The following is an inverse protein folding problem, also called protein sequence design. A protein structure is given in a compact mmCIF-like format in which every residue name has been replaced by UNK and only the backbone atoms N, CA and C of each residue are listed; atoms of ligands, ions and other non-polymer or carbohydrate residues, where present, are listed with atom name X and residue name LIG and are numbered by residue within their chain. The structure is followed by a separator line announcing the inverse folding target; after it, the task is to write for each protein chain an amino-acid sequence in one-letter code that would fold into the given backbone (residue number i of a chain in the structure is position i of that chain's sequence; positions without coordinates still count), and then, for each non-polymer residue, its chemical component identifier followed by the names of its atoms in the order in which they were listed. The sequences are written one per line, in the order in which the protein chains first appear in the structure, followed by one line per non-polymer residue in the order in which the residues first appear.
data_IF_571633676040
#
_entry.id   IF_571633676040
#
_cell.length_a   1.000
_cell.length_b   1.000
_cell.length_c   1.000
_cell.angle_alpha   90.00
_cell.angle_beta   90.00
_cell.angle_gamma   90.00
#
_symmetry.space_group_name_H-M   'P 1'
#
loop_
_entity.id
_entity.type
_entity.pdbx_description
1 polymer ?
#
# COMPACT_ATOMS: atom_id res chain seq x y z
N UNK A 1 27.21 -58.55 -43.36
CA UNK A 1 25.92 -59.35 -43.50
C UNK A 1 25.44 -58.21 -42.40
N UNK A 2 24.78 -57.15 -42.70
CA UNK A 2 24.33 -56.55 -43.40
C UNK A 2 22.71 -56.15 -42.18
N UNK A 3 22.07 -54.83 -42.24
CA UNK A 3 20.94 -54.17 -42.64
C UNK A 3 20.51 -54.05 -41.01
N UNK A 4 19.95 -52.88 -40.75
CA UNK A 4 19.46 -51.42 -41.34
C UNK A 4 18.40 -51.28 -40.63
N UNK A 5 18.44 -50.08 -40.03
CA UNK A 5 17.76 -48.78 -39.98
C UNK A 5 16.29 -48.99 -39.86
N UNK A 6 15.61 -48.45 -38.72
CA UNK A 6 14.21 -47.37 -38.98
C UNK A 6 14.33 -46.50 -37.85
N UNK A 7 14.29 -45.20 -37.97
CA UNK A 7 14.41 -44.26 -37.43
C UNK A 7 12.82 -44.10 -37.33
N UNK A 8 11.85 -43.50 -36.43
CA UNK A 8 10.54 -42.97 -35.92
C UNK A 8 10.77 -42.01 -35.39
N UNK A 9 10.51 -40.55 -36.19
CA UNK A 9 10.38 -39.69 -36.01
C UNK A 9 8.75 -39.54 -34.97
N UNK A 10 8.48 -38.89 -33.57
CA UNK A 10 7.01 -38.35 -32.99
C UNK A 10 7.30 -37.31 -33.27
N UNK A 11 5.51 -36.85 -33.51
CA UNK A 11 5.18 -35.44 -33.72
C UNK A 11 5.60 -34.39 -32.34
N UNK A 12 6.16 -33.13 -32.37
CA UNK A 12 6.01 -32.46 -31.41
C UNK A 12 4.75 -32.01 -30.92
N UNK A 13 4.31 -31.42 -29.44
CA UNK A 13 3.25 -30.85 -29.18
C UNK A 13 4.07 -29.85 -28.20
N UNK A 14 3.78 -28.92 -29.75
CA UNK A 14 3.54 -27.30 -28.99
C UNK A 14 2.46 -27.13 -28.08
N UNK A 15 3.28 -26.48 -26.78
CA UNK A 15 2.31 -25.35 -25.97
C UNK A 15 3.06 -23.83 -26.10
N UNK A 16 1.90 -23.58 -26.66
CA UNK A 16 1.66 -21.95 -26.91
C UNK A 16 1.48 -21.15 -25.25
N UNK A 17 2.82 -20.89 -24.52
CA UNK A 17 2.64 -20.12 -24.15
C UNK A 17 2.61 -18.62 -24.65
N UNK A 18 1.20 -18.17 -24.22
CA UNK A 18 0.71 -16.95 -24.33
C UNK A 18 1.48 -15.38 -23.20
N UNK A 19 2.61 -15.00 -23.88
CA UNK A 19 2.96 -14.05 -23.34
C UNK A 19 2.31 -12.88 -23.47
N UNK A 20 1.29 -12.25 -22.23
CA UNK A 20 0.74 -11.22 -21.87
C UNK A 20 1.72 -10.07 -22.16
N UNK A 21 1.61 -9.24 -23.18
CA UNK A 21 2.50 -8.52 -23.34
C UNK A 21 2.05 -6.95 -22.39
N UNK A 22 2.34 -6.42 -21.69
CA UNK A 22 1.74 -5.09 -20.92
C UNK A 22 2.21 -3.98 -21.85
N UNK A 23 1.81 -4.01 -22.88
CA UNK A 23 1.41 -2.70 -23.84
C UNK A 23 1.02 -1.36 -22.51
N UNK A 24 2.01 -0.67 -22.68
CA UNK A 24 1.99 1.08 -22.20
C UNK A 24 0.87 1.71 -22.50
N UNK A 25 -0.10 2.12 -21.59
CA UNK A 25 -1.14 2.99 -21.49
C UNK A 25 -0.47 4.54 -22.11
N UNK A 26 -0.24 4.89 -23.55
CA UNK A 26 -0.30 6.23 -23.52
C UNK A 26 -1.15 6.82 -23.60
N UNK A 27 -0.98 8.54 -22.73
CA UNK A 27 -1.98 9.20 -22.17
C UNK A 27 -2.02 10.00 -23.21
N UNK A 28 -2.69 10.31 -24.08
CA UNK A 28 -3.57 10.71 -24.71
C UNK A 28 -3.94 12.27 -24.88
N UNK A 29 -3.30 13.39 -24.80
CA UNK A 29 -3.77 14.69 -24.52
C UNK A 29 -4.74 15.17 -25.65
N UNK A 30 -5.82 15.95 -25.27
CA UNK A 30 -6.98 16.41 -25.74
C UNK A 30 -6.39 17.75 -26.40
N UNK A 31 -6.87 17.68 -28.08
CA UNK A 31 -6.65 19.24 -28.43
C UNK A 31 -7.47 19.88 -28.06
N UNK A 32 -6.84 20.94 -27.78
CA UNK A 32 -7.88 22.54 -27.79
C UNK A 32 -9.02 22.75 -28.87
N UNK A 33 -10.21 23.06 -28.60
CA UNK A 33 -11.05 23.62 -29.89
C UNK A 33 -11.86 25.13 -29.19
N UNK A 34 -11.92 26.32 -29.98
CA UNK A 34 -11.49 27.17 -29.58
C UNK A 34 -13.08 27.85 -29.47
N UNK A 35 -13.16 28.85 -28.52
CA UNK A 35 -14.47 29.81 -27.68
C UNK A 35 -14.99 30.41 -29.11
N UNK A 36 -16.27 30.88 -28.88
CA UNK A 36 -17.09 31.84 -29.02
C UNK A 36 -17.10 33.13 -28.05
N UNK A 37 -17.14 34.43 -28.38
CA UNK A 37 -17.16 35.36 -27.47
C UNK A 37 -18.64 36.03 -27.17
N UNK A 38 -18.84 36.96 -26.72
CA UNK A 38 -20.44 37.45 -25.85
C UNK A 38 -21.16 38.23 -26.76
N UNK A 39 -22.10 38.17 -25.78
CA UNK A 39 -23.28 38.86 -25.84
C UNK A 39 -23.86 39.25 -24.56
N UNK A 40 -23.50 40.89 -24.32
CA UNK A 40 -24.46 41.66 -23.27
C UNK A 40 -25.81 41.69 -23.18
N UNK A 41 -26.34 41.40 -21.94
CA UNK A 41 -27.91 42.18 -21.63
C UNK A 41 -27.46 42.15 -20.10
N UNK A 42 -27.56 43.53 -19.50
CA UNK A 42 -27.93 44.28 -18.21
C UNK A 42 -29.32 43.96 -18.33
N UNK A 43 -29.66 43.35 -16.90
CA UNK A 43 -30.76 43.49 -16.04
C UNK A 43 -30.41 43.40 -14.32
N UNK A 44 -30.52 44.50 -14.05
CA UNK A 44 -30.57 44.83 -12.53
C UNK A 44 -31.40 44.17 -11.44
N UNK A 45 -31.01 44.29 -10.25
CA UNK A 45 -31.65 44.70 -8.82
C UNK A 45 -31.95 43.03 -8.11
N UNK A 46 -31.11 43.00 -6.87
CA UNK A 46 -32.15 42.26 -5.80
C UNK A 46 -31.07 41.57 -5.72
N UNK A 47 -30.18 41.16 -4.57
CA UNK A 47 -29.65 40.94 -3.36
C UNK A 47 -30.14 40.16 -2.60
N UNK A 48 -30.52 38.78 -1.93
CA UNK A 48 -30.75 38.00 -1.13
C UNK A 48 -29.30 37.74 -0.19
N UNK A 49 -29.96 37.70 0.75
CA UNK A 49 -28.81 37.36 2.20
C UNK A 49 -28.24 35.99 1.82
N UNK A 50 -27.02 35.97 2.29
CA UNK A 50 -26.56 34.61 1.82
C UNK A 50 -27.38 33.53 3.11
N UNK A 51 -27.56 32.24 2.42
CA UNK A 51 -27.87 31.09 3.36
C UNK A 51 -26.77 30.85 3.95
N UNK A 52 -26.78 30.78 5.76
CA UNK A 52 -26.29 30.01 6.05
C UNK A 52 -25.71 28.53 5.28
N UNK A 53 -24.89 27.81 5.14
CA UNK A 53 -24.30 27.14 4.30
C UNK A 53 -24.41 25.70 5.43
N UNK A 54 -25.28 24.55 5.66
CA UNK A 54 -25.23 23.82 6.64
C UNK A 54 -24.10 23.41 6.55
N UNK A 55 -23.53 23.94 8.05
CA UNK A 55 -21.82 23.27 8.46
C UNK A 55 -22.34 21.90 8.56
N UNK A 56 -20.81 21.44 8.35
CA UNK A 56 -20.73 20.28 8.75
C UNK A 56 -20.86 20.08 9.95
N UNK A 57 -21.96 19.21 10.29
CA UNK A 57 -22.35 18.72 11.04
C UNK A 57 -21.45 17.18 10.95
N UNK A 58 -20.71 17.08 11.57
CA UNK A 58 -20.29 15.61 11.50
C UNK A 58 -21.67 14.68 12.08
N UNK A 59 -21.88 13.79 10.98
CA UNK A 59 -23.07 12.94 11.08
C UNK A 59 -22.71 12.09 12.31
N UNK A 60 -24.13 12.56 13.49
CA UNK A 60 -23.67 11.99 14.97
C UNK A 60 -23.48 10.60 15.06
N UNK A 61 -22.77 10.04 15.09
CA UNK A 61 -22.89 8.11 15.65
C UNK A 61 -22.95 7.59 14.03
N UNK A 62 -22.28 7.20 12.95
CA UNK A 62 -22.10 6.45 12.69
C UNK A 62 -21.04 5.27 12.29
N UNK A 63 -20.42 5.52 13.67
CA UNK A 63 -18.95 4.66 14.04
C UNK A 63 -19.54 4.25 15.24
N UNK A 64 -20.15 2.81 15.64
CA UNK A 64 -19.81 2.32 17.24
C UNK A 64 -18.56 3.51 17.91
N UNK A 65 -18.78 3.47 19.22
CA UNK A 65 -17.58 3.73 20.31
C UNK A 65 -16.56 2.98 19.46
N UNK A 66 -15.51 3.26 19.58
CA UNK A 66 -14.15 2.24 19.31
C UNK A 66 -13.55 1.43 20.45
N UNK A 67 -14.75 1.79 21.51
CA UNK A 67 -14.72 0.20 22.48
C UNK A 67 -15.23 -1.05 22.17
N UNK A 68 -16.23 -0.81 21.03
CA UNK A 68 -16.63 -2.03 20.94
C UNK A 68 -16.00 -2.48 19.64
N UNK A 69 -14.94 -2.19 19.19
CA UNK A 69 -13.62 -3.32 18.37
C UNK A 69 -13.42 -4.60 18.91
N UNK A 70 -13.58 -5.81 18.90
CA UNK A 70 -12.43 -6.58 19.84
C UNK A 70 -11.31 -6.06 19.67
N UNK A 71 -10.55 -5.89 20.95
CA UNK A 71 -8.85 -5.59 21.05
C UNK A 71 -8.55 -6.72 20.04
N UNK A 72 -7.82 -6.18 19.59
CA UNK A 72 -6.98 -6.99 18.59
C UNK A 72 -6.06 -7.81 19.22
N UNK A 73 -5.84 -9.00 19.44
CA UNK A 73 -4.55 -10.08 20.55
C UNK A 73 -3.87 -9.22 20.48
N UNK A 74 -2.64 -9.08 21.41
CA UNK A 74 -1.56 -8.92 21.90
C UNK A 74 -0.52 -9.31 21.70
N UNK A 75 -0.85 -10.70 20.37
CA UNK A 75 0.15 -11.22 20.20
C UNK A 75 1.11 -10.91 18.19
N UNK A 76 1.59 -10.08 18.00
CA UNK A 76 2.76 -9.70 16.92
C UNK A 76 2.06 -10.40 15.93
N UNK A 77 1.54 -11.78 16.00
CA UNK A 77 1.33 -12.90 14.83
C UNK A 77 -0.24 -12.77 14.74
N UNK A 78 -0.58 -12.51 13.42
CA UNK A 78 -2.30 -12.07 13.09
C UNK A 78 -2.71 -13.60 12.66
N UNK A 79 -3.29 -14.67 13.33
CA UNK A 79 -3.61 -16.28 12.93
C UNK A 79 -5.61 -16.07 12.55
N UNK A 80 -5.45 -16.62 11.55
CA UNK A 80 -6.89 -17.10 10.77
C UNK A 80 -6.61 -18.75 10.38
N UNK A 81 -8.07 -19.12 10.73
CA UNK A 81 -8.23 -20.78 10.35
C UNK A 81 -7.23 -20.91 9.04
N UNK A 82 -6.12 -21.61 9.43
CA UNK A 82 -5.64 -21.64 8.06
C UNK A 82 -4.18 -20.78 7.26
N UNK A 83 -4.61 -19.56 7.68
CA UNK A 83 -3.55 -18.42 7.04
C UNK A 83 -2.59 -18.14 8.61
N UNK A 84 -1.74 -17.45 8.72
CA UNK A 84 -0.91 -16.92 9.71
C UNK A 84 -0.21 -16.09 8.99
N UNK A 85 -0.09 -14.95 9.61
CA UNK A 85 0.48 -13.68 8.96
C UNK A 85 1.76 -13.10 10.06
N UNK A 86 3.00 -13.51 10.10
CA UNK A 86 4.08 -13.19 10.89
C UNK A 86 4.82 -12.14 10.46
N UNK A 87 4.63 -10.99 10.85
CA UNK A 87 6.01 -9.68 10.71
C UNK A 87 7.34 -10.05 11.38
N UNK A 88 7.89 -9.52 10.56
CA UNK A 88 9.66 -10.20 10.82
C UNK A 88 10.54 -8.74 11.34
N UNK A 89 10.20 -8.20 11.98
CA UNK A 89 11.12 -7.14 12.37
C UNK A 89 13.16 -7.27 12.18
N UNK A 90 13.24 -6.62 10.81
CA UNK A 90 15.01 -6.47 10.18
C UNK A 90 15.74 -5.15 10.52
N UNK A 91 16.35 -4.99 9.89
CA UNK A 91 17.30 -3.73 10.08
C UNK A 91 17.33 -3.07 10.84
N UNK A 92 17.06 -1.87 10.77
CA UNK A 92 16.65 -0.63 12.10
C UNK A 92 15.04 -0.80 12.52
N UNK A 93 14.09 -1.05 11.27
CA UNK A 93 13.10 -0.12 11.28
C UNK A 93 12.09 -0.91 10.42
N UNK A 94 12.69 -1.37 9.35
CA UNK A 94 11.94 -2.46 8.32
C UNK A 94 11.41 -3.64 8.92
N UNK A 95 10.10 -3.97 7.83
CA UNK A 95 9.60 -5.43 8.50
C UNK A 95 9.47 -6.19 7.21
N UNK A 96 10.33 -7.17 7.16
CA UNK A 96 9.51 -8.07 6.35
C UNK A 96 8.45 -9.19 6.45
N UNK A 97 7.44 -9.98 5.62
CA UNK A 97 6.27 -10.71 6.25
C UNK A 97 6.92 -11.96 5.91
N UNK A 98 5.98 -13.35 6.69
CA UNK A 98 5.69 -14.34 6.38
C UNK A 98 4.49 -14.68 6.11
N UNK A 99 3.50 -15.01 5.34
CA UNK A 99 2.21 -15.73 5.19
C UNK A 99 2.54 -16.90 4.73
N UNK A 100 1.82 -17.95 5.82
CA UNK A 100 1.80 -18.98 5.72
C UNK A 100 0.46 -19.51 5.35
N UNK A 101 0.49 -20.36 4.69
CA UNK A 101 -0.29 -21.69 4.78
C UNK A 101 -0.40 -22.83 5.66
N UNK A 102 -1.03 -22.51 6.54
CA UNK A 102 -0.92 -23.70 8.10
C UNK A 102 -1.40 -24.87 7.86
N UNK A 103 -2.45 -25.36 6.59
CA UNK A 103 -2.54 -26.79 6.47
C UNK A 103 -1.41 -27.26 5.12
N UNK A 104 -1.01 -26.62 3.86
CA UNK A 104 -0.48 -27.08 3.10
C UNK A 104 1.15 -26.88 3.75
N UNK A 105 1.61 -26.30 4.39
CA UNK A 105 3.18 -25.86 5.04
C UNK A 105 3.49 -24.99 4.15
N UNK A 106 2.98 -24.05 3.40
CA UNK A 106 3.58 -23.45 2.72
C UNK A 106 3.68 -22.43 2.56
N UNK A 107 4.74 -21.00 2.53
CA UNK A 107 5.10 -19.78 3.14
C UNK A 107 5.00 -19.18 1.31
N UNK A 108 4.53 -17.60 1.89
CA UNK A 108 5.05 -16.52 0.90
C UNK A 108 6.27 -15.79 1.90
N UNK A 109 7.16 -14.95 1.07
CA UNK A 109 7.90 -14.24 2.01
C UNK A 109 7.48 -12.71 1.12
N UNK A 110 7.63 -11.35 1.82
CA UNK A 110 7.01 -10.14 1.66
C UNK A 110 8.46 -9.03 1.89
N UNK A 111 9.16 -8.82 1.48
CA UNK A 111 9.99 -8.14 1.15
C UNK A 111 11.25 -8.54 1.93
N UNK A 112 11.87 -9.87 1.61
CA UNK A 112 12.87 -10.24 2.81
C UNK A 112 13.85 -9.63 2.41
N UNK A 113 14.27 -8.44 3.26
CA UNK A 113 16.00 -7.62 3.26
C UNK A 113 16.79 -8.21 3.74
N UNK A 114 16.34 -8.86 4.93
CA UNK A 114 17.43 -9.59 6.03
C UNK A 114 16.73 -11.14 5.53
N UNK A 115 17.84 -11.87 4.89
CA UNK A 115 17.56 -13.34 4.57
C UNK A 115 18.02 -14.11 5.71
N UNK A 116 18.33 -13.60 6.48
CA UNK A 116 19.16 -14.74 7.58
C UNK A 116 17.98 -14.86 8.87
N UNK A 117 17.12 -13.67 8.87
CA UNK A 117 16.05 -13.44 9.90
C UNK A 117 14.96 -14.39 9.69
N UNK A 118 14.65 -14.23 7.79
CA UNK A 118 13.49 -14.90 7.39
C UNK A 118 14.15 -15.78 7.39
N UNK A 119 15.24 -16.89 7.09
CA UNK A 119 15.41 -17.84 7.17
C UNK A 119 14.56 -18.63 8.65
N UNK A 120 15.39 -18.12 9.73
CA UNK A 120 14.95 -18.31 10.83
C UNK A 120 13.85 -18.63 10.81
N UNK A 121 12.75 -17.75 10.82
CA UNK A 121 11.59 -17.82 10.59
C UNK A 121 10.99 -18.89 9.79
N UNK A 122 10.94 -19.35 8.95
CA UNK A 122 10.87 -20.09 7.93
C UNK A 122 11.28 -21.60 8.79
N UNK A 123 11.89 -21.86 9.36
CA UNK A 123 12.57 -23.33 9.94
C UNK A 123 12.00 -23.04 11.35
N UNK A 124 12.02 -22.11 12.36
CA UNK A 124 10.94 -21.89 13.44
C UNK A 124 9.77 -22.11 13.10
N UNK A 125 8.97 -21.71 11.95
CA UNK A 125 7.58 -22.70 11.78
C UNK A 125 7.56 -23.82 11.12
N UNK A 126 8.46 -24.18 10.67
CA UNK A 126 8.69 -25.87 9.53
C UNK A 126 8.39 -25.58 8.70
N UNK A 127 7.58 -24.53 7.61
CA UNK A 127 7.39 -24.78 6.41
C UNK A 127 8.32 -24.12 5.38
N UNK A 128 7.62 -24.39 3.94
CA UNK A 128 8.31 -24.85 3.19
C UNK A 128 8.33 -23.18 1.96
N UNK A 129 9.35 -22.29 2.07
CA UNK A 129 9.43 -21.36 1.19
C UNK A 129 8.73 -21.55 -0.56
N UNK A 130 8.05 -21.16 -1.02
CA UNK A 130 8.20 -21.00 -2.42
C UNK A 130 7.53 -19.88 -3.16
N UNK A 131 7.55 -18.64 -2.69
CA UNK A 131 7.51 -17.57 -3.17
C UNK A 131 7.91 -16.26 -2.48
N UNK A 132 8.72 -15.18 -3.08
CA UNK A 132 8.90 -14.04 -2.80
C UNK A 132 8.06 -13.14 -3.48
N UNK A 133 7.54 -12.50 -2.89
CA UNK A 133 6.63 -11.32 -3.23
C UNK A 133 7.69 -9.62 -2.84
N UNK A 134 7.83 -8.85 -3.94
CA UNK A 134 8.70 -8.01 -3.52
C UNK A 134 8.01 -6.55 -4.14
N UNK A 135 7.76 -5.91 -3.17
CA UNK A 135 7.13 -4.52 -3.14
C UNK A 135 8.09 -3.79 -4.38
N UNK A 136 8.91 -3.55 -4.09
CA UNK A 136 9.83 -2.59 -4.85
C UNK A 136 11.15 -2.69 -4.95
N UNK A 137 12.09 -2.17 -5.90
CA UNK A 137 13.51 -2.44 -5.81
C UNK A 137 14.36 -2.05 -4.67
N UNK A 138 14.03 -1.09 -3.68
CA UNK A 138 15.02 -0.72 -2.87
C UNK A 138 15.77 -1.56 -1.94
N UNK A 139 16.83 -1.70 -1.47
CA UNK A 139 17.36 -2.91 -1.37
C UNK A 139 17.41 -3.37 0.08
N UNK A 140 16.73 -2.33 0.84
CA UNK A 140 15.78 -2.95 2.30
C UNK A 140 14.74 -3.29 2.21
N UNK A 141 14.28 -3.69 0.76
CA UNK A 141 12.90 -4.63 0.54
C UNK A 141 13.68 -6.19 0.09
N UNK A 142 14.35 -5.72 -0.77
CA UNK A 142 14.70 -6.70 -1.81
C UNK A 142 16.19 -7.19 -1.87
N UNK A 143 16.79 -6.85 -1.37
CA UNK A 143 18.68 -7.48 -0.81
C UNK A 143 18.35 -8.61 -0.32
N UNK A 144 17.15 -9.97 0.18
CA UNK A 144 17.17 -11.13 0.17
C UNK A 144 16.91 -11.39 -0.41
N UNK A 145 16.18 -11.45 -1.77
CA UNK A 145 15.93 -12.21 -2.98
C UNK A 145 16.73 -13.34 -3.54
N UNK A 146 17.94 -12.93 -3.37
CA UNK A 146 19.27 -13.74 -3.90
C UNK A 146 19.29 -14.94 -3.04
N UNK A 147 19.44 -14.61 -2.42
CA UNK A 147 19.96 -15.47 -1.07
C UNK A 147 18.90 -16.49 -0.34
N UNK A 148 17.80 -16.01 -0.74
CA UNK A 148 16.61 -16.71 -0.51
C UNK A 148 16.24 -17.76 -1.40
N UNK A 149 16.56 -17.12 -2.66
CA UNK A 149 15.92 -17.98 -3.85
C UNK A 149 17.09 -18.88 -4.18
N UNK A 150 18.19 -18.94 -3.64
CA UNK A 150 19.31 -20.14 -3.92
C UNK A 150 19.22 -20.96 -3.07
N UNK A 151 18.70 -20.47 -1.88
CA UNK A 151 18.29 -21.63 -0.46
C UNK A 151 16.61 -22.29 -0.97
N UNK A 152 16.07 -22.08 -1.32
CA UNK A 152 14.96 -23.12 -1.88
C UNK A 152 14.62 -22.71 -3.25
N UNK A 153 15.46 -23.71 -3.61
CA UNK A 153 15.28 -23.87 -5.56
C UNK A 153 14.00 -24.02 -5.90
N UNK A 154 13.17 -24.05 -5.90
CA UNK A 154 11.79 -23.70 -6.07
C UNK A 154 10.77 -22.34 -5.66
N UNK A 155 11.74 -21.83 -4.88
CA UNK A 155 11.28 -20.64 -4.53
C UNK A 155 11.23 -19.41 -6.14
N UNK A 156 9.91 -18.88 -6.49
CA UNK A 156 9.77 -17.69 -7.47
C UNK A 156 9.76 -16.51 -6.39
N UNK A 157 10.72 -15.63 -7.53
CA UNK A 157 10.44 -14.62 -6.70
C UNK A 157 9.82 -13.52 -7.54
N UNK A 158 8.81 -12.82 -7.18
CA UNK A 158 7.70 -11.75 -7.98
C UNK A 158 8.09 -10.38 -7.80
N UNK A 159 7.72 -9.49 -8.76
CA UNK A 159 7.58 -8.27 -8.65
C UNK A 159 7.14 -7.30 -10.20
N UNK A 160 6.99 -5.86 -9.56
CA UNK A 160 7.27 -5.40 -11.39
C UNK A 160 8.19 -5.42 -12.03
N UNK A 161 7.94 -5.62 -13.62
CA UNK A 161 9.21 -5.44 -14.50
C UNK A 161 9.12 -4.02 -14.55
N UNK A 162 8.34 -2.90 -14.03
CA UNK A 162 9.09 -1.77 -14.12
C UNK A 162 10.03 -1.21 -13.02
N UNK A 163 10.37 -2.13 -12.00
CA UNK A 163 11.23 -2.04 -10.92
C UNK A 163 12.56 -3.04 -11.51
N UNK A 164 13.92 -2.62 -11.29
CA UNK A 164 14.79 -3.79 -11.12
C UNK A 164 15.31 -4.52 -10.03
N UNK A 165 13.43 -5.29 -10.00
CA UNK A 165 14.21 -6.16 -8.85
C UNK A 165 15.20 -7.44 -8.70
N UNK A 166 15.56 -7.64 -8.16
CA UNK A 166 16.96 -8.33 -7.84
C UNK A 166 16.26 -10.18 -8.10
N UNK A 167 16.75 -10.94 -8.67
CA UNK A 167 16.19 -12.60 -9.03
C UNK A 167 15.02 -12.24 -9.59
N UNK A 168 14.48 -10.70 -10.09
CA UNK A 168 12.67 -11.62 -10.73
C UNK A 168 12.84 -12.52 -11.47
N UNK A 169 12.16 -13.67 -11.16
CA UNK A 169 11.56 -15.12 -12.22
C UNK A 169 9.89 -14.95 -12.80
N UNK A 170 9.08 -13.94 -12.33
CA UNK A 170 7.94 -13.68 -12.29
C UNK A 170 7.50 -12.57 -12.07
N UNK A 171 7.32 -11.76 -13.51
CA UNK A 171 6.67 -10.25 -13.34
C UNK A 171 5.08 -10.10 -12.98
N UNK A 172 5.18 -9.37 -12.57
CA UNK A 172 3.68 -9.14 -12.19
C UNK A 172 3.14 -8.13 -12.47
N UNK A 173 2.16 -7.84 -13.14
CA UNK A 173 1.41 -6.41 -13.77
C UNK A 173 -0.03 -6.28 -12.83
N UNK A 174 -0.45 -4.92 -12.93
CA UNK A 174 -1.80 -4.74 -12.23
C UNK A 174 -2.92 -5.71 -11.98
N UNK A 175 -3.01 -6.24 -10.84
CA UNK A 175 -4.29 -7.77 -10.90
C UNK A 175 -4.42 -8.40 -11.40
N UNK A 176 -2.74 -8.80 -11.59
CA UNK A 176 -2.56 -10.12 -11.36
C UNK A 176 -2.45 -10.94 -9.79
N UNK A 177 -2.67 -12.13 -9.72
CA UNK A 177 -3.10 -13.09 -8.58
C UNK A 177 -1.83 -14.43 -8.18
N UNK A 178 -1.01 -14.19 -7.66
CA UNK A 178 -0.67 -15.41 -7.22
C UNK A 178 -1.12 -16.28 -6.21
N UNK A 179 -1.28 -17.57 -6.51
CA UNK A 179 -1.87 -18.53 -5.72
C UNK A 179 -0.79 -19.37 -5.42
N UNK A 180 -0.74 -19.83 -4.00
CA UNK A 180 0.20 -20.26 -3.22
C UNK A 180 -0.50 -21.37 -2.42
N UNK A 181 -0.54 -22.89 -2.53
CA UNK A 181 -1.59 -23.50 -1.99
C UNK A 181 -3.02 -22.90 -1.70
N UNK A 182 -3.54 -22.17 -0.58
CA UNK A 182 -5.06 -21.70 -0.84
C UNK A 182 -4.96 -20.11 -0.54
N UNK A 183 -3.47 -19.77 -0.31
CA UNK A 183 -3.18 -18.61 -0.44
C UNK A 183 -3.73 -17.64 -1.82
N UNK A 184 -4.53 -16.79 -1.82
CA UNK A 184 -5.01 -15.85 -3.23
C UNK A 184 -3.95 -14.13 -2.90
N UNK A 185 -3.49 -14.36 -3.65
CA UNK A 185 -2.74 -12.45 -3.17
C UNK A 185 -2.81 -11.88 -4.51
N UNK A 186 -3.11 -10.64 -4.73
CA UNK A 186 -3.46 -9.76 -6.02
C UNK A 186 -2.76 -8.84 -5.67
N UNK A 187 -1.48 -8.57 -6.83
CA UNK A 187 -1.14 -7.72 -6.75
C UNK A 187 -1.02 -6.32 -7.27
N UNK A 188 -1.21 -5.00 -6.54
CA UNK A 188 -2.13 -3.68 -7.26
C UNK A 188 -0.87 -2.60 -7.29
N UNK A 189 -0.93 -1.93 -8.89
CA UNK A 189 0.21 -1.27 -9.10
C UNK A 189 -0.25 0.14 -8.60
N UNK A 190 1.26 0.36 -7.72
CA UNK A 190 1.16 2.03 -7.04
C UNK A 190 2.40 2.55 -7.57
N UNK A 191 2.55 3.26 -8.20
CA UNK A 191 3.53 4.26 -8.30
C UNK A 191 3.75 5.34 -8.11
N UNK A 192 4.40 5.86 -8.06
CA UNK A 192 4.97 6.78 -6.69
C UNK A 192 6.67 7.19 -6.13
N UNK A 193 6.53 6.03 -4.94
CA UNK A 193 7.75 6.03 -4.38
C UNK A 193 8.85 5.15 -5.34
N UNK A 194 8.47 4.31 -5.96
CA UNK A 194 8.92 3.69 -7.37
C UNK A 194 7.89 3.73 -8.38
N UNK A 195 9.05 3.72 -9.99
CA UNK A 195 7.63 3.62 -11.05
C UNK A 195 7.01 2.11 -10.78
N UNK A 196 7.84 1.46 -10.50
CA UNK A 196 7.51 -0.25 -10.61
C UNK A 196 7.04 -0.63 -9.40
N UNK A 197 6.68 0.01 -8.21
CA UNK A 197 5.61 -0.45 -6.99
C UNK A 197 4.59 -0.69 -6.89
N UNK A 198 4.70 -1.71 -6.20
CA UNK A 198 3.44 -2.78 -6.03
C UNK A 198 3.17 -3.03 -4.44
N UNK A 199 1.44 -2.75 -4.42
CA UNK A 199 1.36 -4.03 -2.95
C UNK A 199 0.69 -4.93 -3.21
N UNK A 200 0.76 -6.00 -2.26
CA UNK A 200 0.09 -7.22 -2.08
C UNK A 200 -1.17 -7.28 -1.01
N UNK A 201 -2.11 -7.73 -2.07
CA UNK A 201 -3.77 -8.05 -0.77
C UNK A 201 -3.80 -9.33 -0.79
N UNK A 202 -3.61 -10.10 -0.09
CA UNK A 202 -4.10 -11.45 0.33
C UNK A 202 -5.58 -11.00 0.63
N UNK A 203 -6.23 -12.02 0.14
CA UNK A 203 -7.77 -12.38 0.14
C UNK A 203 -8.17 -13.17 1.48
N UNK A 204 -8.97 -12.60 2.31
CA UNK A 204 -9.23 -13.45 3.43
C UNK A 204 -10.66 -14.09 3.49
N UNK A 205 -11.52 -14.16 2.49
CA UNK A 205 -12.68 -14.57 2.84
C UNK A 205 -12.05 -15.82 2.44
N UNK A 206 -11.29 -16.90 1.69
CA UNK A 206 -11.20 -18.13 2.21
C UNK A 206 -11.32 -18.50 3.41
N UNK A 207 -10.43 -17.89 4.73
CA UNK A 207 -9.86 -17.86 5.87
C UNK A 207 -10.90 -16.90 6.80
N UNK A 208 -12.27 -16.89 6.75
CA UNK A 208 -13.28 -16.13 7.46
C UNK A 208 -12.41 -15.26 7.63
N UNK A 209 -11.99 -14.41 7.88
CA UNK A 209 -10.81 -13.32 8.28
C UNK A 209 -11.26 -12.06 7.34
N UNK A 210 -10.39 -10.84 7.75
CA UNK A 210 -10.37 -9.70 7.03
C UNK A 210 -8.67 -9.70 6.12
N UNK A 211 -9.35 -9.06 4.94
CA UNK A 211 -8.16 -8.70 4.17
C UNK A 211 -6.60 -8.14 4.22
N UNK A 212 -5.46 -8.46 3.85
CA UNK A 212 -4.53 -8.31 4.45
C UNK A 212 -3.63 -7.64 3.41
N UNK A 213 -3.52 -6.35 3.72
CA UNK A 213 -2.69 -5.37 2.71
C UNK A 213 -0.97 -4.76 3.04
N UNK A 214 -0.28 -5.72 2.56
CA UNK A 214 1.38 -5.51 2.26
C UNK A 214 1.54 -4.55 1.11
N UNK A 215 1.85 -3.23 2.31
CA UNK A 215 1.76 -1.63 1.40
C UNK A 215 3.55 -1.45 0.98
N UNK A 216 4.47 -2.08 1.14
CA UNK A 216 5.65 -2.09 1.15
C UNK A 216 5.77 -0.20 1.63
N UNK A 217 6.35 0.66 0.65
CA UNK A 217 6.58 1.85 1.14
C UNK A 217 5.31 3.09 0.35
N UNK A 218 4.02 2.17 -0.17
CA UNK A 218 2.96 3.16 -0.40
C UNK A 218 2.87 4.20 1.00
N UNK A 219 2.20 2.97 1.85
CA UNK A 219 1.01 3.48 2.78
C UNK A 219 1.83 3.14 4.35
N UNK A 220 2.07 3.78 5.17
CA UNK A 220 2.24 3.67 6.59
C UNK A 220 1.17 3.94 7.58
N UNK A 221 1.44 4.16 8.32
CA UNK A 221 0.60 3.94 9.86
C UNK A 221 1.10 5.49 10.20
N UNK A 222 -0.25 6.27 9.83
CA UNK A 222 -0.41 7.33 9.75
C UNK A 222 0.44 8.33 8.69
N UNK A 223 1.10 7.17 7.71
CA UNK A 223 1.91 8.78 7.27
C UNK A 223 2.09 7.75 5.37
N UNK A 224 2.57 8.29 4.24
CA UNK A 224 2.93 7.65 3.15
C UNK A 224 4.37 7.55 2.79
N UNK A 225 4.85 6.95 1.62
CA UNK A 225 6.32 6.90 1.62
C UNK A 225 6.51 8.17 0.51
N UNK A 226 8.04 8.49 0.29
CA UNK A 226 8.23 9.51 -0.28
C UNK A 226 8.36 9.40 -1.52
N UNK A 227 8.12 10.10 -2.84
CA UNK A 227 7.67 10.02 -4.02
C UNK A 227 9.33 10.95 -4.90
N UNK A 228 9.66 9.20 -4.93
CA UNK A 228 11.10 9.51 -6.03
C UNK A 228 10.90 9.29 -7.22
N UNK A 229 10.09 8.78 -7.74
CA UNK A 229 9.99 8.39 -9.07
C UNK A 229 8.34 8.77 -9.82
N UNK A 230 7.73 9.32 -9.02
CA UNK A 230 6.54 9.89 -9.56
C UNK A 230 6.00 11.55 -9.33
N UNK A 231 4.79 12.28 -9.69
CA UNK A 231 4.67 12.96 -9.21
C UNK A 231 3.15 13.12 -8.24
N UNK A 232 2.69 14.18 -7.16
CA UNK A 232 2.02 14.18 -6.14
C UNK A 232 0.72 13.21 -6.95
N UNK A 233 -0.19 13.94 -8.07
CA UNK A 233 -1.01 12.92 -8.79
C UNK A 233 -0.83 11.67 -9.13
N UNK A 234 0.48 11.17 -9.39
CA UNK A 234 0.93 9.69 -9.14
C UNK A 234 0.29 8.88 -7.85
N UNK A 235 1.36 10.09 -7.08
CA UNK A 235 1.24 9.00 -5.54
C UNK A 235 -0.28 8.81 -4.78
N UNK A 236 -1.15 10.23 -5.30
CA UNK A 236 -2.66 10.27 -5.19
C UNK A 236 -3.13 9.19 -5.50
N UNK A 237 -3.45 8.82 -6.69
CA UNK A 237 -3.52 7.89 -7.31
C UNK A 237 -3.48 6.30 -6.93
N UNK A 238 -2.29 6.15 -6.46
CA UNK A 238 -1.87 4.80 -5.76
C UNK A 238 -2.37 5.03 -4.53
N UNK A 239 -2.37 5.96 -3.37
CA UNK A 239 -3.30 6.18 -2.05
C UNK A 239 -4.68 6.02 -2.12
N UNK A 240 -5.28 6.37 -3.42
CA UNK A 240 -6.70 6.07 -4.10
C UNK A 240 -7.57 4.94 -4.18
N UNK A 241 -6.43 3.99 -5.07
CA UNK A 241 -6.34 2.97 -5.40
C UNK A 241 -6.22 1.93 -3.89
N UNK A 242 -5.87 1.68 -2.79
CA UNK A 242 -6.07 1.28 -1.44
C UNK A 242 -6.98 2.31 -1.12
N UNK A 243 -7.52 2.94 -0.94
CA UNK A 243 -8.74 3.68 -0.44
C UNK A 243 -10.23 3.12 -0.78
N UNK A 244 -10.13 2.67 -1.93
CA UNK A 244 -11.01 1.70 -2.87
C UNK A 244 -11.50 0.40 -1.97
N UNK A 245 -10.41 -0.04 -1.13
CA UNK A 245 -10.58 -1.34 -0.17
C UNK A 245 -11.61 -1.49 1.00
N UNK A 246 -11.75 -2.14 1.69
CA UNK A 246 -12.31 -2.05 3.12
C UNK A 246 -12.05 -1.57 3.81
N UNK A 247 -12.89 -1.35 5.21
CA UNK A 247 -12.30 -0.47 5.86
C UNK A 247 -11.49 -1.59 7.22
N UNK A 248 -12.09 -2.92 6.90
CA UNK A 248 -11.27 -4.05 7.73
C UNK A 248 -10.39 -4.57 7.20
N UNK A 249 -9.82 -3.96 6.25
CA UNK A 249 -8.30 -4.47 5.26
C UNK A 249 -7.23 -4.12 6.07
N UNK A 250 -6.54 -4.71 6.82
CA UNK A 250 -5.50 -4.59 7.76
C UNK A 250 -4.43 -4.27 6.97
N UNK A 251 -3.71 -3.13 7.67
CA UNK A 251 -2.42 -2.70 7.04
C UNK A 251 -1.03 -3.43 7.36
N UNK A 252 -0.17 -3.84 6.75
CA UNK A 252 1.24 -4.21 7.19
C UNK A 252 2.11 -3.12 6.32
N UNK A 253 2.58 -2.36 6.65
CA UNK A 253 3.61 -1.50 5.67
C UNK A 253 5.13 -1.61 6.33
N UNK A 254 6.31 -1.32 5.33
CA UNK A 254 7.34 -1.75 4.73
C UNK A 254 7.71 -1.67 6.10
N UNK A 255 7.89 -0.40 7.10
CA UNK A 255 8.27 0.64 8.05
C UNK A 255 7.84 0.64 9.34
N UNK A 256 8.50 0.51 10.34
CA UNK A 256 8.17 1.01 11.66
C UNK A 256 8.25 2.59 12.16
N UNK A 257 7.53 3.10 11.38
CA UNK A 257 7.24 4.92 11.16
C UNK A 257 6.20 5.06 12.34
N UNK A 258 5.16 4.12 13.10
CA UNK A 258 4.30 5.12 13.64
C UNK A 258 4.34 5.92 14.64
N UNK A 259 5.05 5.65 15.16
CA UNK A 259 5.22 6.98 16.42
C UNK A 259 5.56 8.25 15.68
N UNK A 260 6.45 8.49 14.66
CA UNK A 260 7.38 9.66 14.26
C UNK A 260 5.98 9.92 13.56
N UNK A 261 5.23 9.21 12.54
CA UNK A 261 4.33 9.65 11.74
C UNK A 261 2.92 10.25 12.63
N UNK A 262 2.65 9.60 13.62
CA UNK A 262 1.49 9.99 14.58
C UNK A 262 1.57 11.06 15.20
N UNK A 263 3.12 11.44 15.42
CA UNK A 263 3.62 13.00 15.55
C UNK A 263 3.87 14.52 14.82
N UNK A 264 4.22 14.21 13.08
CA UNK A 264 3.80 14.65 12.72
C UNK A 264 2.19 14.85 12.00
N UNK A 265 1.26 14.06 12.38
CA UNK A 265 -0.50 14.02 11.96
C UNK A 265 -0.71 14.88 13.55
N UNK A 266 0.10 14.87 14.31
CA UNK A 266 -0.54 16.13 15.88
C UNK A 266 0.10 17.31 15.23
N UNK A 267 0.33 17.92 14.46
CA UNK A 267 1.30 18.78 14.19
C UNK A 267 0.07 19.49 13.17
N UNK A 268 -0.42 18.56 12.37
CA UNK A 268 -1.07 18.97 11.39
C UNK A 268 -2.20 18.95 11.66
N UNK A 269 -3.10 17.71 12.30
CA UNK A 269 -4.61 18.16 12.86
C UNK A 269 -4.03 18.36 14.22
N UNK A 270 -4.27 18.78 15.50
CA UNK A 270 -3.99 18.74 16.84
C UNK A 270 -4.82 18.14 17.63
N UNK A 271 -6.40 19.07 17.31
CA UNK A 271 -8.03 18.46 17.72
C UNK A 271 -8.02 16.47 17.24
N UNK A 272 -7.50 15.99 16.87
CA UNK A 272 -7.82 14.91 16.17
C UNK A 272 -7.70 13.63 17.22
N UNK A 273 -8.78 13.09 17.71
CA UNK A 273 -8.72 12.46 19.13
C UNK A 273 -8.03 10.87 18.98
N UNK A 274 -9.04 10.51 17.46
CA UNK A 274 -8.28 9.58 17.36
C UNK A 274 -6.81 8.52 16.67
N UNK A 275 -6.14 10.35 16.33
CA UNK A 275 -4.90 10.16 16.22
C UNK A 275 -4.35 10.19 17.61
N UNK A 276 -4.92 11.11 18.45
CA UNK A 276 -4.02 10.67 19.84
C UNK A 276 -4.30 9.16 20.79
N UNK A 277 -5.38 8.36 20.44
CA UNK A 277 -5.52 7.30 21.16
C UNK A 277 -4.85 6.50 20.07
N UNK A 278 -4.39 6.68 19.02
CA UNK A 278 -3.13 5.65 18.10
C UNK A 278 -1.98 5.77 18.53
N UNK A 279 -1.57 7.22 19.28
CA UNK A 279 -0.16 7.39 19.29
C UNK A 279 -0.01 7.02 20.83
N UNK A 280 -1.13 6.57 21.65
CA UNK A 280 -1.08 6.55 23.06
C UNK A 280 -0.83 5.00 23.25
N UNK A 281 -1.65 4.65 22.13
CA UNK A 281 -1.13 3.14 21.98
C UNK A 281 -0.10 2.35 21.10
N UNK A 282 0.57 3.09 20.25
CA UNK A 282 1.97 3.01 19.46
C UNK A 282 2.98 2.73 20.74
N UNK A 283 2.76 4.17 21.42
CA UNK A 283 3.60 4.07 22.20
C UNK A 283 4.39 3.26 23.99
N UNK A 284 2.83 2.35 23.88
CA UNK A 284 2.83 1.27 24.97
C UNK A 284 3.27 -0.04 23.91
N UNK A 285 2.91 -0.06 23.04
CA UNK A 285 3.55 -0.92 21.99
C UNK A 285 5.34 -1.04 21.83
N UNK A 286 5.31 0.54 21.43
CA UNK A 286 6.90 0.25 21.59
C UNK A 286 8.30 0.45 22.53
N UNK A 287 7.43 0.52 24.21
CA UNK A 287 7.89 0.48 25.02
C UNK A 287 8.22 -1.10 25.27
N UNK A 288 7.41 -1.69 25.15
CA UNK A 288 7.29 -3.30 25.41
C UNK A 288 7.75 -4.00 24.01
N UNK A 289 8.78 -3.11 23.10
CA UNK A 289 9.21 -3.49 21.93
C UNK A 289 8.40 -4.42 21.20
N UNK A 290 7.33 -4.35 20.85
CA UNK A 290 6.17 -4.95 19.98
C UNK A 290 6.36 -4.09 18.61
N UNK A 291 5.76 -4.77 17.65
CA UNK A 291 5.24 -4.33 16.29
C UNK A 291 4.22 -3.11 16.50
N UNK A 292 3.96 -1.99 15.88
CA UNK A 292 2.98 -1.81 15.64
C UNK A 292 1.48 -1.54 14.57
N UNK A 293 2.12 -2.57 13.83
CA UNK A 293 1.40 -3.54 12.59
C UNK A 293 0.11 -4.79 13.18
N UNK A 294 -0.63 -5.24 12.81
CA UNK A 294 -1.26 -4.22 11.81
C UNK A 294 -1.89 -3.18 12.36
N UNK A 295 -2.41 -1.79 11.31
CA UNK A 295 -3.50 -0.84 11.72
C UNK A 295 -4.77 -1.62 10.80
N UNK A 296 -5.74 -0.73 10.62
CA UNK A 296 -6.67 -1.07 9.30
C UNK A 296 -6.71 -0.15 8.99
N UNK A 297 -7.56 0.11 7.33
CA UNK A 297 -7.60 1.21 6.70
C UNK A 297 -9.20 1.75 7.33
N UNK A 298 -9.57 1.49 8.35
CA UNK A 298 -10.58 2.11 9.15
C UNK A 298 -10.49 3.39 9.67
N UNK A 299 -9.13 2.62 10.66
CA UNK A 299 -8.57 3.65 11.59
C UNK A 299 -7.56 4.31 10.53
N UNK A 300 -6.60 3.81 9.89
CA UNK A 300 -5.83 4.85 9.08
C UNK A 300 -6.67 6.50 8.08
N UNK A 301 -7.68 5.89 7.63
CA UNK A 301 -8.56 6.91 7.24
C UNK A 301 -9.32 8.33 8.33
N UNK A 302 -9.08 7.57 9.88
CA UNK A 302 -9.53 8.57 10.45
C UNK A 302 -8.24 9.94 11.13
N UNK A 303 -7.12 9.13 10.74
CA UNK A 303 -5.91 10.30 11.03
C UNK A 303 -5.29 10.30 10.27
N UNK A 304 -4.59 9.30 9.23
CA UNK A 304 -3.66 9.78 8.49
C UNK A 304 -3.78 10.78 7.74
N UNK A 305 -3.36 11.88 7.71
CA UNK A 305 -3.01 13.22 6.74
C UNK A 305 -2.74 12.53 5.53
N UNK A 306 -2.60 12.05 4.70
CA UNK A 306 -2.03 11.87 3.76
C UNK A 306 -3.67 10.93 3.15
N UNK A 307 -4.15 10.61 3.72
CA UNK A 307 -5.07 9.24 3.12
C UNK A 307 -6.57 10.80 3.55
N UNK A 308 -6.29 11.78 3.83
CA UNK A 308 -7.34 12.53 4.37
C UNK A 308 -7.30 13.69 3.68
N UNK A 309 -6.95 13.87 2.12
CA UNK A 309 -6.28 15.38 1.22
C UNK A 309 -8.07 16.07 0.92
N UNK A 310 -8.85 14.98 1.16
CA UNK A 310 -9.98 15.54 0.49
C UNK A 310 -11.03 16.53 1.92
N UNK A 311 -10.61 16.44 3.26
CA UNK A 311 -11.42 17.17 4.29
C UNK A 311 -10.45 18.67 4.24
N UNK A 312 -11.85 19.45 4.74
CA UNK A 312 -12.04 20.66 4.64
C UNK A 312 -10.88 21.20 5.73
N UNK A 313 -10.71 20.45 6.91
CA UNK A 313 -9.55 21.02 7.75
C UNK A 313 -8.42 21.19 7.83
N UNK A 314 -7.96 19.72 6.40
CA UNK A 314 -6.71 19.54 6.06
C UNK A 314 -6.16 20.96 4.71
N UNK A 315 -7.11 20.92 4.62
CA UNK A 315 -7.07 22.09 3.34
C UNK A 315 -7.53 23.50 3.50
N UNK A 316 -7.87 24.10 4.94
CA UNK A 316 -8.16 25.04 5.11
C UNK A 316 -6.41 25.71 5.84
N UNK A 317 -6.27 24.27 6.69
CA UNK A 317 -4.95 24.70 7.91
C UNK A 317 -3.63 24.54 6.74
N UNK A 318 -3.35 23.56 5.60
CA UNK A 318 -2.50 23.74 4.56
C UNK A 318 -2.54 24.11 3.45
N UNK A 319 -4.02 24.68 2.54
CA UNK A 319 -3.98 25.10 1.48
C UNK A 319 -3.18 26.20 1.33
N UNK A 320 -3.42 26.76 0.12
CA UNK A 320 -2.93 28.17 -0.57
C UNK A 320 -4.16 29.46 0.21
N UNK A 321 -3.20 30.18 0.79
CA UNK A 321 -4.16 31.26 1.38
C UNK A 321 -4.82 31.65 -0.06
N UNK A 322 -6.08 32.24 0.35
CA UNK A 322 -7.19 32.53 -1.02
C UNK A 322 -6.49 33.42 -1.94
N UNK A 323 -6.22 33.59 -2.82
CA UNK A 323 -5.44 34.09 -3.97
C UNK A 323 -6.88 35.30 -4.37
N UNK A 324 -5.92 36.71 -4.71
CA UNK A 324 -6.96 37.78 -5.43
C UNK A 324 -8.04 37.64 -6.68
N UNK A 325 -7.83 35.97 -7.16
CA UNK A 325 -9.08 35.80 -8.24
C UNK A 325 -10.17 34.73 -8.09
N UNK A 326 -10.37 34.58 -7.02
CA UNK A 326 -11.35 33.61 -6.60
C UNK A 326 -11.04 32.07 -7.07
N UNK A 327 -10.18 31.73 -7.97
CA UNK A 327 -9.97 30.03 -8.01
C UNK A 327 -9.08 29.50 -6.92
N UNK A 328 -9.76 29.77 -6.06
CA UNK A 328 -9.36 28.92 -4.83
C UNK A 328 -9.34 27.34 -4.47
N UNK A 329 -9.39 26.41 -5.74
CA UNK A 329 -9.02 24.82 -5.03
C UNK A 329 -7.60 24.41 -5.15
N UNK A 330 -6.99 24.26 -4.05
CA UNK A 330 -5.76 23.39 -3.65
C UNK A 330 -6.49 22.57 -4.01
N UNK A 331 -5.84 21.96 -4.96
CA UNK A 331 -6.05 20.16 -5.64
C UNK A 331 -5.62 19.37 -4.24
N UNK A 332 -5.89 18.15 -4.52
CA UNK A 332 -5.62 17.00 -3.69
C UNK A 332 -4.44 16.68 -3.77
N UNK A 333 -3.94 16.67 -4.86
CA UNK A 333 -2.49 16.51 -4.96
C UNK A 333 -1.28 17.24 -4.57
N UNK A 334 -1.69 18.79 -4.65
CA UNK A 334 -1.31 20.09 -4.26
C UNK A 334 -0.99 20.08 -2.86
N UNK A 335 -2.04 19.19 -2.04
CA UNK A 335 -2.36 19.29 -0.50
C UNK A 335 -1.34 18.21 -0.12
N UNK A 336 -1.49 16.98 -1.27
CA UNK A 336 -0.49 15.73 -0.82
C UNK A 336 1.63 15.92 -0.76
N UNK A 337 1.05 16.98 -1.35
CA UNK A 337 2.94 17.63 -2.11
C UNK A 337 3.25 18.28 -1.12
N UNK A 338 2.37 19.30 -0.35
CA UNK A 338 2.71 19.78 0.27
C UNK A 338 2.71 19.16 2.13
N UNK A 339 1.98 18.32 2.41
CA UNK A 339 2.29 17.50 3.18
C UNK A 339 3.01 16.58 3.26
N UNK A 340 4.14 16.23 2.22
CA UNK A 340 5.02 15.23 2.07
C UNK A 340 6.46 16.05 2.33
N UNK A 341 6.46 17.93 1.97
CA UNK A 341 7.59 18.57 1.66
C UNK A 341 8.03 18.62 3.86
N UNK A 342 6.29 19.06 4.57
CA UNK A 342 6.40 19.25 5.76
C UNK A 342 6.33 18.48 6.53
N UNK A 343 6.68 16.98 6.34
CA UNK A 343 6.54 15.45 6.92
C UNK A 343 8.27 15.61 6.85
N UNK A 344 8.91 15.60 5.76
CA UNK A 344 10.50 15.95 5.49
C UNK A 344 11.22 16.68 6.54
N UNK A 345 10.52 17.90 6.30
CA UNK A 345 11.26 19.28 7.31
C UNK A 345 10.85 18.53 8.42
N UNK A 346 9.51 18.17 9.10
CA UNK A 346 9.60 17.85 10.48
C UNK A 346 10.49 16.42 10.93
N UNK A 347 10.82 15.37 10.31
CA UNK A 347 12.13 14.54 10.60
C UNK A 347 13.59 15.07 10.22
N UNK A 348 13.62 15.92 10.18
CA UNK A 348 14.76 16.80 10.05
C UNK A 348 15.18 17.83 11.40
N UNK A 349 13.89 17.75 12.19
CA UNK A 349 14.27 18.33 13.54
C UNK A 349 14.75 17.22 14.55
#
# INVERSE_FOLDING_TARGET
MGQGTASTRAPGSGTSSTASSCAGLGIATPKATPEPSPASSMVSSGRPRPATAPGCAHPPHLFPPVDGLPALPPNPHLYFPGVKVLPIPVLSDNYSYLIIDTQARLAVAVDPSDPQAVQASIEKEGVNLVAILCTHKHWDHSGGNRDLSRRHQDCRVYGSPQDSIPYLTHPLCHQDVVSVGRLQIQALATPGHTQGHLVYLLDGEPYEGPSCLFSGDLLFLSGCGRTFEGTAETMLSSLDTVLGLGDDTLLWPGHEYAEENLGFAGVVEPENLARERKMQWVQRQRMERKSTCPSTLGEERSYNPFLRTHCLVLQEALGPSPGPTGDDGCSRAQLLERLRQLKDLHKSK
#
